data_IF_010478500096
#
_entry.id   IF_010478500096
#
_cell.length_a   1.000
_cell.length_b   1.000
_cell.length_c   1.000
_cell.angle_alpha   90.00
_cell.angle_beta   90.00
_cell.angle_gamma   90.00
#
_symmetry.space_group_name_H-M   'P 1'
#
loop_
_entity.id
_entity.type
_entity.pdbx_description
1 polymer ?
#
# COMPACT_ATOMS: atom_id res chain seq x y z
N UNK A 1 -4.84 12.80 1.72
CA UNK A 1 -3.79 12.08 2.73
C UNK A 1 -4.83 10.70 3.74
N UNK A 2 -3.42 10.00 3.76
CA UNK A 2 -3.11 8.97 4.40
C UNK A 2 -3.48 9.17 5.76
N UNK A 3 -4.71 8.34 5.93
CA UNK A 3 -4.76 7.97 7.89
C UNK A 3 -5.24 6.44 8.01
N UNK A 4 -5.56 6.39 9.13
CA UNK A 4 -5.73 4.80 9.48
C UNK A 4 -6.87 4.08 8.68
N UNK A 5 -8.31 4.99 8.60
CA UNK A 5 -9.35 4.69 8.06
C UNK A 5 -8.97 4.41 6.70
N UNK A 6 -8.12 5.16 5.95
CA UNK A 6 -8.00 4.99 4.51
C UNK A 6 -7.22 3.07 4.63
N UNK A 7 -6.47 3.13 5.43
CA UNK A 7 -5.10 1.89 5.56
C UNK A 7 -6.39 0.93 5.95
N UNK A 8 -6.87 1.15 6.87
CA UNK A 8 -8.30 0.18 7.10
C UNK A 8 -9.06 -0.55 5.99
N UNK A 9 -9.16 0.33 4.81
CA UNK A 9 -10.28 0.11 3.76
C UNK A 9 -9.29 -0.59 2.90
N UNK A 10 -8.09 0.01 2.54
CA UNK A 10 -7.86 -0.28 1.29
C UNK A 10 -6.64 -1.82 1.97
N UNK A 11 -6.88 -2.19 3.23
CA UNK A 11 -6.21 -3.70 3.13
C UNK A 11 -7.68 -4.77 3.33
N UNK A 12 -8.99 -4.22 3.33
CA UNK A 12 -10.29 -4.60 3.02
C UNK A 12 -10.62 -5.35 1.81
N UNK A 13 -10.08 -3.76 0.98
CA UNK A 13 -10.35 -4.19 -0.82
C UNK A 13 -9.23 -5.15 -1.12
N UNK A 14 -8.39 -5.25 -0.89
CA UNK A 14 -7.48 -6.36 -0.95
C UNK A 14 -7.16 -7.43 -0.85
N UNK A 15 -8.15 -7.77 0.64
CA UNK A 15 -8.32 -8.88 1.14
C UNK A 15 -9.49 -9.78 0.15
N UNK A 16 -10.36 -8.75 0.02
CA UNK A 16 -11.73 -9.19 -0.88
C UNK A 16 -10.87 -9.42 -2.20
N UNK A 17 -10.30 -8.63 -2.81
CA UNK A 17 -9.91 -9.13 -4.21
C UNK A 17 -8.94 -10.13 -4.27
N UNK A 18 -8.75 -10.91 -3.15
CA UNK A 18 -7.75 -11.84 -3.14
C UNK A 18 -9.07 -13.40 -2.19
N UNK A 19 -9.94 -12.94 -2.60
CA UNK A 19 -11.41 -13.79 -1.73
C UNK A 19 -10.75 -14.76 -0.58
N UNK A 20 -10.37 -13.42 0.74
CA UNK A 20 -10.31 -14.30 1.62
C UNK A 20 -10.94 -13.90 2.68
N UNK A 21 -11.07 -14.49 3.32
CA UNK A 21 -11.86 -13.90 4.79
C UNK A 21 -10.69 -12.92 5.45
N UNK A 22 -11.61 -12.66 6.45
CA UNK A 22 -10.64 -12.13 7.77
C UNK A 22 -10.44 -12.84 8.52
N UNK A 23 -10.76 -13.99 8.56
CA UNK A 23 -9.84 -15.21 9.97
C UNK A 23 -8.84 -15.43 8.79
N UNK A 24 -8.57 -15.81 7.91
CA UNK A 24 -8.31 -16.50 6.67
C UNK A 24 -6.57 -15.34 6.91
N UNK A 25 -7.21 -14.00 6.45
CA UNK A 25 -5.60 -13.36 6.29
C UNK A 25 -5.13 -13.01 7.82
N UNK A 26 -6.19 -13.08 8.77
CA UNK A 26 -5.14 -12.82 10.11
C UNK A 26 -4.68 -13.87 10.36
N UNK A 27 -4.55 -15.52 10.32
CA UNK A 27 -4.27 -16.34 10.55
C UNK A 27 -2.77 -16.48 9.51
N UNK A 28 -3.06 -16.08 8.38
CA UNK A 28 -1.88 -16.56 7.85
C UNK A 28 -0.53 -15.41 8.13
N UNK A 29 -0.99 -13.92 8.21
CA UNK A 29 -0.11 -13.06 9.21
C UNK A 29 -0.03 -13.02 10.39
N UNK A 30 -0.59 -13.51 11.04
CA UNK A 30 -0.19 -14.14 12.15
C UNK A 30 -0.36 -13.41 13.51
N UNK A 31 -1.63 -12.37 12.74
CA UNK A 31 -1.96 -11.70 13.66
C UNK A 31 -3.28 -12.11 14.32
N UNK A 32 -4.13 -11.26 15.58
CA UNK A 32 -5.35 -11.78 15.98
C UNK A 32 -6.54 -11.03 15.24
N UNK A 33 -7.85 -11.64 14.65
CA UNK A 33 -8.98 -11.71 14.59
C UNK A 33 -9.23 -10.16 14.49
N UNK A 34 -9.44 -9.53 16.00
CA UNK A 34 -9.78 -8.35 16.56
C UNK A 34 -9.20 -7.61 15.83
N UNK A 35 -7.47 -7.60 16.19
CA UNK A 35 -6.73 -6.37 15.78
C UNK A 35 -7.08 -5.94 14.27
N UNK A 36 -7.00 -7.35 12.91
CA UNK A 36 -7.14 -6.98 11.85
C UNK A 36 -8.73 -6.48 12.07
N UNK A 37 -9.88 -6.65 12.33
CA UNK A 37 -11.20 -6.08 12.38
C UNK A 37 -11.34 -4.83 12.82
N UNK A 38 -10.36 -4.19 13.74
CA UNK A 38 -10.57 -2.95 14.22
C UNK A 38 -9.23 -2.13 13.38
N UNK A 39 -8.38 -2.70 12.79
CA UNK A 39 -7.75 -2.23 11.60
C UNK A 39 -8.61 -2.14 10.45
N UNK A 40 -9.52 -2.49 9.97
CA UNK A 40 -10.44 -2.63 8.71
C UNK A 40 -11.34 -1.65 9.29
N UNK A 41 -11.63 -1.14 9.75
CA UNK A 41 -12.75 -0.60 10.44
C UNK A 41 -11.77 0.65 10.87
N UNK A 42 -10.68 0.91 10.66
CA UNK A 42 -9.90 2.60 10.90
C UNK A 42 -10.25 2.52 12.54
N UNK A 43 -10.08 1.68 13.28
CA UNK A 43 -10.03 1.88 15.24
C UNK A 43 -8.72 1.06 15.64
N UNK A 44 -8.04 2.32 16.53
CA UNK A 44 -7.19 1.67 17.34
C UNK A 44 -5.98 2.16 16.90
N UNK A 45 -4.97 1.71 17.34
CA UNK A 45 -3.36 1.31 16.93
C UNK A 45 -3.04 0.33 16.48
N UNK A 46 -2.35 -0.22 15.44
CA UNK A 46 -1.89 -0.91 15.02
C UNK A 46 -0.30 -1.10 14.70
N UNK A 47 0.59 -1.87 15.56
CA UNK A 47 2.05 -2.15 15.47
C UNK A 47 2.32 -1.94 13.97
N UNK A 48 3.47 -1.12 13.26
CA UNK A 48 3.89 -1.56 12.17
C UNK A 48 4.37 -3.13 12.08
N UNK A 49 4.75 -3.73 12.92
CA UNK A 49 5.05 -5.13 12.44
C UNK A 49 3.77 -5.50 12.51
N UNK A 50 2.97 -5.77 12.77
CA UNK A 50 1.57 -5.99 12.40
C UNK A 50 1.08 -5.45 10.68
N UNK A 51 1.64 -4.52 10.89
CA UNK A 51 0.59 -3.77 9.30
C UNK A 51 2.00 -4.51 8.81
N UNK A 52 3.03 -4.94 8.89
CA UNK A 52 3.64 -5.46 7.68
C UNK A 52 3.69 -6.63 7.49
N UNK A 53 3.62 -7.37 8.30
CA UNK A 53 2.67 -9.08 8.22
C UNK A 53 1.53 -9.14 7.67
N UNK A 54 0.29 -8.10 7.50
CA UNK A 54 -0.52 -8.25 6.77
C UNK A 54 -0.33 -7.71 5.38
N UNK A 55 0.69 -6.63 4.98
CA UNK A 55 0.52 -6.14 3.41
C UNK A 55 2.05 -7.76 3.45
N UNK A 56 2.59 -8.27 3.89
CA UNK A 56 3.72 -9.58 3.05
C UNK A 56 2.42 -10.40 2.73
N UNK A 57 1.49 -11.08 3.51
CA UNK A 57 0.61 -11.54 3.21
C UNK A 57 -0.19 -11.60 2.12
N UNK A 58 -0.54 -10.25 2.10
CA UNK A 58 -1.76 -9.71 0.62
C UNK A 58 -0.48 -9.37 -0.42
N UNK A 59 0.72 -9.38 -0.22
CA UNK A 59 1.82 -8.83 -1.70
C UNK A 59 1.94 -8.16 -1.79
N UNK A 60 1.64 -7.11 -0.93
CA UNK A 60 2.00 -5.62 -1.17
C UNK A 60 3.05 -5.02 -0.61
N UNK A 61 3.39 -3.91 -0.47
CA UNK A 61 4.17 -3.04 -0.38
C UNK A 61 4.25 -1.52 0.25
N UNK A 62 4.78 -1.51 0.77
CA UNK A 62 4.51 0.34 1.69
C UNK A 62 5.55 0.82 0.84
N UNK A 63 5.44 1.89 0.53
CA UNK A 63 6.20 3.07 0.67
C UNK A 63 5.85 4.16 0.57
N UNK A 64 6.87 5.12 0.76
CA UNK A 64 6.74 6.36 1.16
C UNK A 64 7.03 7.59 0.54
N UNK A 65 6.07 8.34 -0.34
CA UNK A 65 6.18 9.14 -1.53
C UNK A 65 5.97 10.20 -0.58
N UNK A 66 6.42 11.74 -1.54
CA UNK A 66 6.32 12.89 -0.86
C UNK A 66 4.90 13.53 -1.33
N UNK A 67 4.03 14.30 -0.78
CA UNK A 67 3.03 14.45 -0.83
C UNK A 67 2.30 15.15 -1.87
N UNK A 68 3.57 15.70 -2.51
CA UNK A 68 3.00 16.23 -3.82
C UNK A 68 2.93 15.60 -4.75
N UNK A 69 3.87 14.24 -5.00
CA UNK A 69 3.56 13.11 -5.37
C UNK A 69 2.62 12.21 -5.46
N UNK A 70 1.95 12.25 -4.52
CA UNK A 70 1.00 11.28 -4.09
C UNK A 70 -0.27 11.80 -4.56
N UNK A 71 -0.17 13.32 -4.19
CA UNK A 71 -1.69 13.51 -4.82
C UNK A 71 -1.54 13.62 -6.08
N UNK A 72 -0.44 14.01 -7.13
CA UNK A 72 -0.43 13.75 -8.24
C UNK A 72 -1.47 12.11 -8.23
N UNK A 73 -0.65 11.41 -8.01
CA UNK A 73 -0.83 9.67 -8.47
C UNK A 73 -2.08 8.90 -7.98
N UNK A 74 -2.67 9.78 -7.28
CA UNK A 74 -3.80 9.26 -7.19
C UNK A 74 -4.90 9.49 -8.11
N UNK A 75 -4.73 9.38 -9.13
CA UNK A 75 -6.29 9.30 -10.09
C UNK A 75 -6.23 10.72 -10.59
N UNK A 76 -5.77 11.90 -10.59
CA UNK A 76 -5.79 13.53 -10.78
C UNK A 76 -5.10 13.44 -12.31
N UNK A 77 -4.10 12.85 -12.40
CA UNK A 77 -3.68 12.43 -13.33
C UNK A 77 -3.74 12.46 -15.05
N UNK A 78 -3.71 13.41 -15.09
CA UNK A 78 -3.87 13.30 -17.14
C UNK A 78 -3.07 13.38 -17.53
N UNK A 79 -2.75 13.30 -19.00
CA UNK A 79 -2.34 13.11 -19.89
C UNK A 79 -0.92 13.91 -20.24
N UNK A 80 -1.05 15.18 -19.30
CA UNK A 80 -0.38 15.94 -19.30
C UNK A 80 1.04 15.84 -18.52
N UNK A 81 0.93 14.42 -17.51
CA UNK A 81 1.81 14.44 -16.66
C UNK A 81 2.97 13.60 -17.58
N UNK A 82 3.04 13.40 -18.18
CA UNK A 82 4.73 12.74 -19.17
C UNK A 82 5.52 13.21 -18.50
N UNK A 83 6.08 14.34 -18.18
CA UNK A 83 7.07 14.66 -17.88
C UNK A 83 7.28 14.50 -16.38
N UNK A 84 6.53 14.59 -15.95
CA UNK A 84 6.06 14.33 -14.13
C UNK A 84 6.74 12.89 -14.32
N UNK A 85 6.03 11.97 -14.86
CA UNK A 85 6.16 10.58 -15.05
C UNK A 85 7.99 10.66 -14.22
N UNK A 86 8.68 11.24 -15.14
CA UNK A 86 10.23 11.54 -14.52
C UNK A 86 10.50 11.97 -13.71
N UNK A 87 10.01 12.77 -13.21
CA UNK A 87 9.98 13.47 -11.82
C UNK A 87 9.68 12.37 -10.58
N UNK A 88 8.92 11.42 -10.76
CA UNK A 88 8.18 10.65 -9.39
C UNK A 88 9.10 9.85 -9.92
N UNK A 89 9.81 9.00 -10.95
CA UNK A 89 10.76 8.27 -11.16
C UNK A 89 12.31 8.67 -10.30
N UNK A 90 12.64 9.91 -10.75
CA UNK A 90 13.79 10.41 -10.18
C UNK A 90 13.45 10.60 -8.03
N UNK A 91 12.29 10.83 -7.60
CA UNK A 91 12.06 10.86 -6.32
C UNK A 91 12.01 9.55 -5.40
N UNK A 92 11.82 8.30 -6.48
CA UNK A 92 11.96 7.10 -5.65
C UNK A 92 12.93 6.62 -5.41
N UNK A 93 13.28 5.80 -4.25
CA UNK A 93 14.56 5.07 -4.35
C UNK A 93 15.13 4.60 -5.44
N UNK A 94 16.25 4.34 -5.63
CA UNK A 94 16.92 3.71 -6.82
C UNK A 94 16.36 1.96 -6.31
N UNK A 95 16.25 1.56 -5.23
CA UNK A 95 15.81 0.39 -5.39
C UNK A 95 14.37 0.00 -5.81
N UNK A 96 13.59 1.17 -6.00
CA UNK A 96 12.61 0.58 -6.15
C UNK A 96 11.82 1.26 -7.34
N UNK A 97 13.00 1.64 -7.79
CA UNK A 97 12.38 2.06 -9.49
C UNK A 97 12.53 0.57 -10.27
N UNK A 98 11.68 0.98 -11.01
CA UNK A 98 10.98 0.05 -11.83
C UNK A 98 12.28 -0.96 -12.62
N UNK A 99 12.36 -2.30 -11.98
CA UNK A 99 13.81 -3.11 -12.48
C UNK A 99 13.62 -2.92 -14.14
N UNK A 100 12.27 -2.26 -14.78
CA UNK A 100 12.59 -2.86 -16.28
C UNK A 100 13.31 -1.40 -17.03
N UNK A 101 13.40 -0.63 -15.85
CA UNK A 101 14.59 0.78 -16.33
C UNK A 101 16.19 -0.28 -16.87
N UNK A 102 16.11 -1.04 -16.39
CA UNK A 102 17.61 -1.51 -16.68
C UNK A 102 17.26 -2.20 -18.11
N UNK A 103 17.63 -1.71 -18.72
CA UNK A 103 17.55 -2.44 -19.73
C UNK A 103 18.19 -2.81 -19.93
N UNK A 104 17.95 -3.65 -20.12
CA UNK A 104 18.23 -4.42 -20.18
C UNK A 104 18.72 -4.75 -21.19
N UNK A 105 19.01 -4.71 -21.53
CA UNK A 105 20.08 -4.35 -21.72
C UNK A 105 20.30 -5.06 -22.45
#
# INVERSE_FOLDING_TARGET
MTNLAEIGRFLRQARKERAMTASELALKAGVSRNTLGALEAGRGNVELNTLLALLRTLELEMQFVPQAVAALTRGDIDTRFTGLQEEVDSLMPRSRRSPQARPIR
#
